data_IF_822960087966
#
_entry.id   IF_822960087966
#
_cell.length_a   1.000
_cell.length_b   1.000
_cell.length_c   1.000
_cell.angle_alpha   90.00
_cell.angle_beta   90.00
_cell.angle_gamma   90.00
#
_symmetry.space_group_name_H-M   'P 1'
#
loop_
_entity.id
_entity.type
_entity.pdbx_description
1 polymer ?
#
# COMPACT_ATOMS: atom_id res chain seq x y z
N UNK A 1 -23.26 -46.99 -7.69
CA UNK A 1 -22.31 -46.21 -7.34
C UNK A 1 -20.67 -46.65 -8.43
N UNK A 2 -21.02 -47.79 -9.43
CA UNK A 2 -20.36 -47.52 -10.24
C UNK A 2 -20.73 -46.49 -11.66
N UNK A 3 -21.44 -46.51 -11.81
CA UNK A 3 -21.88 -45.26 -13.06
C UNK A 3 -21.87 -43.39 -12.46
N UNK A 4 -21.94 -43.56 -11.01
CA UNK A 4 -21.53 -42.32 -10.81
C UNK A 4 -19.93 -41.83 -11.17
N UNK A 5 -19.32 -42.90 -10.34
CA UNK A 5 -17.20 -42.55 -10.50
C UNK A 5 -17.51 -42.40 -11.60
N UNK A 6 -17.79 -43.26 -12.77
CA UNK A 6 -17.68 -43.23 -14.18
C UNK A 6 -18.07 -41.65 -14.84
N UNK A 7 -19.03 -41.72 -14.26
CA UNK A 7 -19.38 -39.83 -14.94
C UNK A 7 -18.61 -38.90 -14.43
N UNK A 8 -18.54 -39.11 -13.36
CA UNK A 8 -17.11 -37.75 -12.91
C UNK A 8 -15.81 -38.02 -12.95
N UNK A 9 -15.05 -38.91 -13.72
CA UNK A 9 -13.53 -39.51 -13.78
C UNK A 9 -13.23 -39.68 -12.22
N UNK A 10 -13.51 -39.94 -11.24
CA UNK A 10 -13.22 -39.93 -10.05
C UNK A 10 -13.33 -41.27 -9.85
N UNK A 11 -11.95 -41.62 -8.70
CA UNK A 11 -11.07 -43.21 -8.84
C UNK A 11 -12.17 -43.69 -7.95
N UNK A 12 -12.65 -45.07 -7.87
CA UNK A 12 -14.03 -45.48 -6.63
C UNK A 12 -13.46 -45.52 -4.94
N UNK A 13 -12.38 -45.98 -5.15
CA UNK A 13 -11.65 -45.78 -3.78
C UNK A 13 -11.18 -44.70 -3.42
N UNK A 14 -11.78 -43.15 -3.36
CA UNK A 14 -11.20 -42.01 -3.02
C UNK A 14 -12.97 -41.71 -3.11
N UNK A 15 -13.97 -42.35 -3.11
CA UNK A 15 -15.43 -42.04 -2.61
C UNK A 15 -15.91 -43.09 -1.60
N UNK A 16 -15.49 -44.31 -1.44
CA UNK A 16 -15.52 -45.08 -0.90
C UNK A 16 -14.53 -44.36 0.90
N UNK A 17 -13.18 -44.08 0.78
CA UNK A 17 -12.14 -43.44 1.35
C UNK A 17 -13.22 -42.24 2.24
N UNK A 18 -13.89 -41.64 1.39
CA UNK A 18 -14.68 -40.22 2.18
C UNK A 18 -16.09 -40.11 2.31
N UNK A 19 -16.44 -41.71 2.18
CA UNK A 19 -17.90 -41.81 2.53
C UNK A 19 -18.00 -42.36 4.28
N UNK A 20 -16.72 -43.31 4.70
CA UNK A 20 -16.54 -43.93 5.59
C UNK A 20 -15.41 -43.46 6.60
N UNK A 21 -15.04 -42.15 5.90
CA UNK A 21 -13.93 -41.45 6.86
C UNK A 21 -15.39 -41.05 8.06
N UNK A 22 -15.34 -41.23 8.88
CA UNK A 22 -16.22 -40.25 10.22
C UNK A 22 -15.05 -39.17 10.21
N UNK A 23 -15.45 -37.85 9.74
CA UNK A 23 -14.89 -36.40 9.90
C UNK A 23 -14.86 -36.22 11.37
N UNK A 24 -13.57 -36.60 11.78
CA UNK A 24 -13.57 -36.59 13.57
C UNK A 24 -12.77 -34.61 12.55
N UNK A 25 -13.86 -33.94 13.60
CA UNK A 25 -13.12 -32.69 13.86
C UNK A 25 -11.92 -32.27 14.15
N UNK A 26 -10.97 -32.03 13.12
CA UNK A 26 -9.40 -32.24 13.18
C UNK A 26 -9.56 -30.88 14.13
N UNK A 27 -8.79 -30.97 15.25
CA UNK A 27 -8.19 -29.98 16.20
C UNK A 27 -7.50 -28.92 15.60
N UNK A 28 -7.39 -27.74 15.96
CA UNK A 28 -6.75 -27.00 15.70
C UNK A 28 -5.02 -27.18 15.34
N UNK A 29 -4.45 -27.70 14.28
CA UNK A 29 -3.21 -27.76 13.90
C UNK A 29 -1.94 -27.31 14.67
N UNK A 30 -1.50 -28.07 15.36
CA UNK A 30 -0.43 -27.11 15.84
C UNK A 30 0.78 -28.30 16.03
N UNK A 31 1.96 -27.00 15.69
CA UNK A 31 3.36 -27.61 15.00
C UNK A 31 4.23 -27.23 16.29
N UNK A 32 5.18 -27.98 17.20
CA UNK A 32 5.96 -27.75 18.46
C UNK A 32 6.86 -26.45 17.60
N UNK A 33 7.08 -26.87 16.29
CA UNK A 33 8.18 -25.67 16.01
C UNK A 33 7.46 -23.98 15.61
N UNK A 34 5.96 -24.04 15.59
CA UNK A 34 5.50 -22.85 15.80
C UNK A 34 5.61 -21.84 17.01
N UNK A 35 6.03 -22.14 18.32
CA UNK A 35 6.56 -21.96 19.37
C UNK A 35 7.19 -20.61 18.86
N UNK A 36 8.44 -20.61 18.71
CA UNK A 36 9.66 -20.03 17.96
C UNK A 36 9.01 -19.22 17.19
N UNK A 37 8.10 -18.85 16.30
CA UNK A 37 7.39 -17.86 15.60
C UNK A 37 6.46 -17.19 16.18
N UNK A 38 5.66 -17.53 17.37
CA UNK A 38 4.93 -16.45 18.21
C UNK A 38 5.63 -15.35 18.31
N UNK A 39 6.51 -15.38 18.91
CA UNK A 39 7.09 -14.13 19.51
C UNK A 39 7.19 -13.17 18.57
N UNK A 40 7.95 -13.48 17.43
CA UNK A 40 8.02 -12.34 16.64
C UNK A 40 6.96 -11.96 15.65
N UNK A 41 5.86 -12.97 15.51
CA UNK A 41 4.71 -12.51 15.34
C UNK A 41 4.19 -11.68 15.52
N UNK A 42 3.75 -11.77 17.41
CA UNK A 42 3.54 -10.90 18.19
C UNK A 42 4.18 -9.70 17.86
N UNK A 43 5.47 -9.30 18.55
CA UNK A 43 6.11 -7.84 18.27
C UNK A 43 5.96 -7.38 16.69
N UNK A 44 5.67 -8.15 16.19
CA UNK A 44 5.47 -7.19 14.80
C UNK A 44 3.88 -6.98 14.81
N UNK A 45 2.95 -7.65 15.37
CA UNK A 45 1.40 -7.29 15.33
C UNK A 45 1.19 -5.92 16.50
N UNK A 46 2.22 -6.06 17.61
CA UNK A 46 2.37 -5.12 18.59
C UNK A 46 2.49 -3.80 18.30
N UNK A 47 3.52 -3.49 16.93
CA UNK A 47 3.89 -2.60 16.38
C UNK A 47 3.08 -2.05 14.97
N UNK A 48 2.60 -3.06 15.04
CA UNK A 48 1.53 -2.96 13.44
C UNK A 48 0.03 -3.53 13.42
N UNK A 49 -0.48 -3.10 14.77
CA UNK A 49 -1.91 -3.80 14.61
C UNK A 49 -2.69 -3.67 13.41
N UNK A 50 -2.68 -2.97 12.76
CA UNK A 50 -3.37 -3.03 11.41
C UNK A 50 -3.03 -3.93 10.45
N UNK A 51 -2.52 -4.63 10.57
CA UNK A 51 -1.48 -5.55 9.53
C UNK A 51 -2.29 -6.97 9.83
N UNK A 52 -2.74 -7.29 8.67
CA UNK A 52 -3.30 -8.84 8.10
C UNK A 52 -2.02 -9.39 8.37
N UNK A 53 -2.11 -11.30 8.29
CA UNK A 53 -0.92 -12.17 8.33
C UNK A 53 -0.33 -12.13 6.77
N UNK A 54 -0.54 -11.17 5.36
CA UNK A 54 0.16 -11.17 4.69
C UNK A 54 1.03 -10.49 4.66
N UNK A 55 1.16 -9.10 5.76
CA UNK A 55 1.70 -7.76 5.82
C UNK A 55 2.77 -8.34 7.09
N UNK A 56 2.16 -8.85 8.02
CA UNK A 56 3.05 -9.91 8.86
C UNK A 56 4.06 -10.65 8.73
N UNK A 57 3.22 -11.70 7.69
CA UNK A 57 4.40 -12.93 7.35
C UNK A 57 5.56 -12.14 6.54
N UNK A 58 5.22 -10.98 5.41
CA UNK A 58 6.13 -10.24 4.64
C UNK A 58 7.39 -9.75 5.51
N UNK A 59 7.12 -9.09 6.58
CA UNK A 59 8.11 -8.57 7.51
C UNK A 59 9.02 -9.76 8.34
N UNK A 60 7.83 -10.65 8.60
CA UNK A 60 8.61 -12.02 9.76
C UNK A 60 9.67 -12.56 8.59
N UNK A 61 9.35 -12.71 7.34
CA UNK A 61 10.29 -13.24 5.89
C UNK A 61 11.49 -12.05 5.82
N UNK A 62 11.13 -10.84 6.20
CA UNK A 62 12.54 -10.09 5.67
C UNK A 62 13.27 -10.36 7.20
N UNK A 63 12.69 -10.52 8.31
CA UNK A 63 13.73 -10.66 9.67
C UNK A 63 14.27 -11.95 9.79
N UNK A 64 13.82 -12.93 9.25
CA UNK A 64 14.00 -14.39 8.87
C UNK A 64 15.68 -14.10 7.90
N UNK A 65 15.11 -13.50 6.83
CA UNK A 65 16.06 -13.68 5.54
C UNK A 65 17.56 -12.82 6.01
N UNK A 66 17.12 -11.35 6.72
CA UNK A 66 18.40 -10.90 7.36
C UNK A 66 19.17 -11.73 8.16
N UNK A 67 18.44 -12.41 9.15
CA UNK A 67 18.70 -13.54 10.12
C UNK A 67 20.35 -14.43 9.60
N UNK A 68 19.77 -14.51 7.99
CA UNK A 68 20.21 -15.86 7.47
C UNK A 68 19.01 -17.00 7.54
N UNK A 69 18.10 -17.10 8.56
CA UNK A 69 17.11 -18.52 8.60
C UNK A 69 16.11 -18.51 7.25
N UNK A 70 15.46 -19.66 7.43
CA UNK A 70 14.27 -19.89 5.92
C UNK A 70 13.22 -19.18 6.44
N UNK A 71 12.72 -18.55 5.54
CA UNK A 71 11.52 -17.98 5.35
C UNK A 71 10.26 -19.13 5.27
N UNK A 72 9.44 -18.26 5.88
CA UNK A 72 7.87 -19.17 6.28
C UNK A 72 6.90 -18.84 5.78
N UNK A 73 6.03 -19.69 4.84
CA UNK A 73 4.68 -19.89 4.46
C UNK A 73 3.77 -18.94 4.87
N UNK A 74 3.40 -18.35 4.66
CA UNK A 74 2.04 -17.23 4.75
C UNK A 74 0.93 -17.94 4.97
N UNK A 75 0.49 -19.23 5.02
CA UNK A 75 -0.54 -19.94 5.27
C UNK A 75 0.08 -20.45 6.86
N UNK A 76 0.97 -20.60 7.34
CA UNK A 76 1.79 -21.15 8.41
C UNK A 76 1.31 -19.88 9.64
N UNK A 77 1.93 -18.67 8.90
CA UNK A 77 1.70 -17.24 9.82
C UNK A 77 0.15 -17.40 9.92
N UNK A 78 -0.80 -17.48 8.98
CA UNK A 78 -2.17 -16.75 9.14
C UNK A 78 -2.88 -18.50 10.16
N UNK A 79 -2.48 -19.40 10.19
CA UNK A 79 -2.72 -20.61 11.30
C UNK A 79 -1.97 -20.22 12.73
N UNK A 80 -0.67 -19.81 12.73
CA UNK A 80 -0.43 -19.37 14.07
C UNK A 80 -1.07 -18.07 14.48
N UNK A 81 -1.61 -16.97 14.12
CA UNK A 81 -2.12 -15.79 13.82
C UNK A 81 -3.41 -16.38 14.55
N UNK A 82 -4.63 -17.26 13.68
CA UNK A 82 -5.79 -17.75 14.34
C UNK A 82 -5.59 -18.36 15.15
N UNK A 83 -4.92 -19.54 15.73
CA UNK A 83 -4.63 -20.63 17.14
C UNK A 83 -4.47 -19.20 17.62
N UNK A 84 -4.04 -18.37 17.98
CA UNK A 84 -3.47 -17.35 18.92
C UNK A 84 -4.83 -16.33 19.45
N UNK A 85 -5.61 -16.12 17.93
CA UNK A 85 -6.57 -14.84 18.37
C UNK A 85 -5.97 -13.58 18.19
N UNK A 86 -5.40 -13.71 17.16
CA UNK A 86 -4.15 -12.67 16.85
C UNK A 86 -4.60 -12.14 14.92
N UNK A 87 -5.70 -11.97 14.62
CA UNK A 87 -6.46 -11.96 13.42
C UNK A 87 -7.08 -11.14 12.94
N UNK A 88 -6.99 -9.91 12.33
CA UNK A 88 -7.78 -9.12 12.33
C UNK A 88 -9.39 -9.43 12.28
N UNK A 89 -10.58 -8.68 12.95
CA UNK A 89 -11.63 -8.91 12.42
C UNK A 89 -12.01 -8.77 10.71
N UNK A 90 -12.94 -9.68 10.48
CA UNK A 90 -13.40 -9.46 9.00
C UNK A 90 -14.79 -8.60 8.96
N UNK A 91 -14.29 -7.44 8.18
CA UNK A 91 -15.92 -6.52 8.14
C UNK A 91 -16.19 -7.22 6.60
N UNK A 92 -17.51 -7.83 6.85
CA UNK A 92 -18.94 -8.78 6.18
C UNK A 92 -19.54 -7.85 5.03
N UNK A 93 -19.25 -6.27 5.27
CA UNK A 93 -19.47 -5.37 4.24
C UNK A 93 -19.11 -5.45 2.99
N UNK A 94 -19.77 -6.30 2.26
CA UNK A 94 -19.78 -6.35 0.29
C UNK A 94 -19.64 -5.21 -0.09
N UNK A 95 -18.84 -4.72 -0.84
CA UNK A 95 -18.55 -3.48 -1.24
C UNK A 95 -19.46 -3.71 -2.54
N UNK A 96 -20.07 -3.08 -3.43
CA UNK A 96 -21.18 -3.30 -4.99
C UNK A 96 -19.85 -3.25 -6.15
N UNK A 97 -19.84 -4.59 -6.50
CA UNK A 97 -18.97 -4.30 -7.87
C UNK A 97 -19.13 -3.36 -8.58
N UNK A 98 -17.79 -2.41 -8.84
CA UNK A 98 -17.76 -1.13 -9.30
C UNK A 98 -17.17 -1.90 -10.55
N UNK A 99 -17.96 -1.60 -11.58
CA UNK A 99 -17.56 -1.42 -13.34
C UNK A 99 -15.70 -0.45 -13.07
N UNK A 100 -14.74 -1.11 -13.34
CA UNK A 100 -13.17 -0.81 -13.53
C UNK A 100 -13.34 -0.57 -15.28
N UNK A 101 -13.02 0.96 -15.50
CA UNK A 101 -12.66 0.99 -16.94
C UNK A 101 -11.12 0.31 -17.19
N UNK A 102 -10.35 -0.46 -16.60
CA UNK A 102 -9.47 -1.20 -16.78
C UNK A 102 -8.28 -0.38 -15.47
N UNK A 103 -6.66 -1.00 -15.24
CA UNK A 103 -6.00 -1.29 -14.57
C UNK A 103 -5.08 -0.42 -15.07
N UNK A 104 -4.45 0.91 -14.76
CA UNK A 104 -3.32 1.48 -15.40
C UNK A 104 -2.11 1.02 -14.57
N UNK A 105 -1.45 0.14 -15.28
CA UNK A 105 -0.08 -1.19 -15.07
C UNK A 105 0.95 -0.29 -15.99
N UNK A 106 1.72 1.01 -15.00
CA UNK A 106 2.60 1.59 -15.36
C UNK A 106 3.96 0.35 -14.97
N UNK A 107 4.27 -0.40 -16.57
CA UNK A 107 5.21 -1.52 -16.14
C UNK A 107 7.31 -1.29 -15.45
N UNK A 108 7.21 0.62 -16.03
CA UNK A 108 8.41 0.62 -15.30
C UNK A 108 8.21 1.71 -14.42
N UNK A 109 9.09 2.47 -13.81
CA UNK A 109 9.26 3.08 -12.85
C UNK A 109 9.75 5.07 -13.43
N UNK A 110 9.36 6.00 -12.98
CA UNK A 110 9.23 7.00 -13.86
C UNK A 110 8.94 7.41 -15.10
N UNK A 111 7.32 6.35 -15.82
CA UNK A 111 6.99 7.23 -16.82
C UNK A 111 5.40 7.27 -16.27
N UNK A 112 5.15 7.38 -15.30
CA UNK A 112 3.91 7.86 -14.51
C UNK A 112 3.93 8.24 -13.15
N UNK A 113 4.00 9.25 -13.11
CA UNK A 113 3.77 9.53 -11.73
C UNK A 113 2.39 10.27 -11.15
N UNK A 114 1.80 9.92 -9.73
CA UNK A 114 0.51 10.54 -9.44
C UNK A 114 0.45 11.71 -8.29
N UNK A 115 -0.51 12.28 -8.17
CA UNK A 115 -0.21 13.78 -7.33
C UNK A 115 -1.61 13.90 -7.18
N UNK A 116 -1.84 14.01 -5.54
CA UNK A 116 -2.88 14.48 -4.94
C UNK A 116 -2.40 14.63 -4.13
N UNK A 117 -3.50 15.27 -3.04
CA UNK A 117 -3.52 15.78 -1.55
C UNK A 117 -4.50 14.99 -0.46
N UNK A 118 -4.16 14.74 0.79
CA UNK A 118 -5.27 14.87 1.89
C UNK A 118 -5.23 15.83 2.56
N UNK A 119 -6.10 15.17 3.81
CA UNK A 119 -6.22 16.32 4.89
C UNK A 119 -6.17 15.47 5.58
N UNK A 120 -5.84 15.61 7.22
CA UNK A 120 -5.60 15.46 8.48
C UNK A 120 -6.60 16.15 9.61
N UNK A 121 -6.98 15.90 10.78
CA UNK A 121 -7.55 17.23 11.25
C UNK A 121 -7.08 16.41 13.04
N UNK A 122 -6.30 17.76 13.44
CA UNK A 122 -6.20 17.59 14.99
C UNK A 122 -7.74 17.24 15.85
N UNK A 123 -7.16 17.78 17.06
CA UNK A 123 -8.04 17.19 18.29
C UNK A 123 -8.49 19.00 17.95
N UNK A 124 -7.75 19.71 18.40
CA UNK A 124 -8.11 21.04 18.25
C UNK A 124 -8.49 21.88 16.82
N UNK A 125 -9.31 20.56 16.09
CA UNK A 125 -9.78 21.11 14.90
C UNK A 125 -8.65 21.58 13.52
N UNK A 126 -7.50 22.03 13.98
CA UNK A 126 -6.54 22.55 13.16
C UNK A 126 -6.71 21.15 12.15
N UNK A 127 -6.04 21.52 10.46
CA UNK A 127 -6.14 20.78 9.38
C UNK A 127 -4.83 21.06 8.89
N UNK A 128 -4.11 19.77 8.70
CA UNK A 128 -3.27 19.69 7.77
C UNK A 128 -3.52 18.98 6.62
N UNK A 129 -3.08 20.16 5.81
CA UNK A 129 -3.48 19.33 3.64
C UNK A 129 -1.95 18.98 3.69
N UNK A 130 -1.76 17.66 3.24
CA UNK A 130 -0.42 16.85 2.34
C UNK A 130 -0.69 16.95 1.26
N UNK A 131 0.09 17.50 0.78
CA UNK A 131 0.73 17.59 -0.90
C UNK A 131 1.42 16.36 -1.28
N UNK A 132 1.13 15.49 -2.11
CA UNK A 132 2.35 14.37 -2.60
C UNK A 132 2.00 13.99 -3.81
N UNK A 133 3.62 13.47 -4.12
CA UNK A 133 3.74 12.83 -5.26
C UNK A 133 4.38 11.59 -5.26
N UNK A 134 3.80 10.51 -6.00
CA UNK A 134 4.40 9.08 -5.84
C UNK A 134 3.85 8.47 -6.93
N UNK A 135 5.52 7.78 -7.39
CA UNK A 135 5.64 6.43 -8.62
C UNK A 135 4.14 5.37 -8.99
N UNK A 136 3.70 5.39 -10.14
CA UNK A 136 2.80 4.14 -10.33
C UNK A 136 3.20 3.07 -10.48
N UNK A 137 4.38 2.73 -10.73
CA UNK A 137 4.66 1.63 -10.96
C UNK A 137 5.07 1.30 -9.15
N UNK A 138 6.37 1.86 -8.90
CA UNK A 138 7.11 1.69 -7.35
C UNK A 138 6.51 1.43 -6.01
N UNK A 139 5.87 2.69 -6.74
CA UNK A 139 4.78 3.17 -5.06
C UNK A 139 5.74 4.05 -4.04
N UNK A 140 6.72 4.61 -4.82
CA UNK A 140 7.38 5.01 -3.66
C UNK A 140 6.96 6.98 -3.80
N UNK A 141 6.58 7.74 -2.07
CA UNK A 141 6.54 9.28 -2.47
C UNK A 141 7.92 9.78 -2.48
N UNK A 142 7.56 10.01 -3.93
CA UNK A 142 9.07 10.64 -4.72
C UNK A 142 9.17 11.99 -3.92
N UNK A 143 8.09 13.24 -3.80
CA UNK A 143 8.15 14.15 -2.84
C UNK A 143 7.03 14.94 -1.87
N UNK A 144 6.51 15.48 -1.17
CA UNK A 144 5.69 15.80 -0.76
C UNK A 144 6.37 17.35 0.13
N UNK A 145 5.05 18.13 0.50
CA UNK A 145 4.60 19.09 1.17
C UNK A 145 3.72 18.90 2.02
N UNK A 146 3.67 19.66 2.76
CA UNK A 146 2.14 19.98 3.86
C UNK A 146 2.09 21.39 4.50
N UNK A 147 0.84 22.02 4.61
CA UNK A 147 0.88 23.48 5.41
C UNK A 147 -0.16 22.93 6.23
N UNK A 148 -0.56 23.68 7.27
CA UNK A 148 -1.48 24.29 8.45
C UNK A 148 -2.47 24.82 8.51
N UNK A 149 -3.51 24.44 8.46
CA UNK A 149 -4.73 25.93 8.04
C UNK A 149 -5.11 26.63 7.34
N UNK A 150 -4.28 26.10 5.66
CA UNK A 150 -4.07 26.74 4.30
C UNK A 150 -4.72 25.84 3.33
N UNK A 151 -5.08 26.24 2.36
CA UNK A 151 -4.80 25.67 0.78
C UNK A 151 -3.84 25.29 0.28
N UNK A 152 -4.18 24.21 -0.45
CA UNK A 152 -2.74 23.72 -1.54
C UNK A 152 -2.94 25.11 -2.15
N UNK A 153 -1.58 25.66 -2.60
CA UNK A 153 -1.68 27.02 -3.42
C UNK A 153 -0.79 26.47 -4.64
N UNK A 154 -0.83 26.76 -6.00
CA UNK A 154 -0.04 27.02 -7.49
C UNK A 154 1.38 26.54 -7.39
N UNK A 155 1.90 27.57 -6.20
CA UNK A 155 3.05 27.43 -6.03
C UNK A 155 3.78 26.39 -5.28
N UNK A 156 2.52 25.42 -4.57
CA UNK A 156 3.35 24.68 -3.74
C UNK A 156 3.13 23.25 -4.56
N UNK A 157 2.07 23.33 -5.44
CA UNK A 157 2.14 22.23 -6.64
C UNK A 157 3.44 21.92 -7.49
N UNK A 158 4.11 23.49 -8.00
CA UNK A 158 5.21 23.97 -8.64
C UNK A 158 6.51 23.14 -8.07
N UNK A 159 6.56 23.90 -7.00
CA UNK A 159 7.65 23.66 -5.34
C UNK A 159 8.23 21.92 -5.90
N UNK A 160 6.74 21.13 -5.63
CA UNK A 160 6.55 19.84 -5.61
C UNK A 160 6.77 19.07 -7.03
N UNK A 161 6.80 19.36 -7.91
CA UNK A 161 7.27 19.24 -9.30
C UNK A 161 8.71 19.41 -9.24
N UNK A 162 9.14 20.24 -9.01
CA UNK A 162 10.80 20.87 -9.12
C UNK A 162 11.63 19.73 -8.24
N UNK A 163 10.65 19.70 -6.93
CA UNK A 163 11.56 18.93 -5.80
C UNK A 163 11.58 17.37 -6.26
N UNK A 164 10.40 16.85 -6.69
CA UNK A 164 10.33 15.67 -7.26
C UNK A 164 11.35 15.68 -8.25
N UNK A 165 11.44 15.91 -9.51
CA UNK A 165 12.28 15.82 -10.31
C UNK A 165 13.91 15.59 -9.48
N UNK A 166 14.35 16.75 -9.09
CA UNK A 166 15.65 16.90 -8.30
C UNK A 166 16.03 15.46 -7.30
N UNK A 167 15.18 15.19 -6.34
CA UNK A 167 15.27 14.10 -5.81
C UNK A 167 15.11 13.18 -6.53
N UNK A 168 14.40 12.57 -7.97
CA UNK A 168 14.12 11.19 -8.55
C UNK A 168 15.91 11.28 -9.57
N UNK A 169 15.91 12.17 -10.41
CA UNK A 169 16.91 12.40 -11.50
C UNK A 169 18.21 12.74 -10.77
N UNK A 170 18.12 14.07 -9.51
CA UNK A 170 19.38 14.53 -9.97
C UNK A 170 19.75 15.80 -10.28
N UNK A 171 18.65 15.94 -11.45
CA UNK A 171 18.99 16.67 -12.68
C UNK A 171 17.50 18.13 -12.57
N UNK A 172 17.59 19.16 -13.12
CA UNK A 172 16.92 20.16 -13.34
C UNK A 172 15.24 19.77 -14.52
N UNK A 173 15.52 19.06 -15.44
CA UNK A 173 14.41 18.49 -15.83
C UNK A 173 14.52 16.56 -16.04
N UNK A 174 13.82 15.73 -15.99
CA UNK A 174 13.19 14.59 -16.40
C UNK A 174 14.07 13.90 -17.56
N UNK A 175 15.32 12.77 -17.50
CA UNK A 175 15.90 12.60 -19.07
C UNK A 175 15.05 12.04 -20.57
N UNK A 176 13.87 11.84 -19.95
CA UNK A 176 12.59 11.11 -20.83
C UNK A 176 11.21 12.29 -20.30
N UNK A 177 10.16 12.29 -20.94
CA UNK A 177 9.08 12.07 -20.45
C UNK A 177 8.35 11.46 -19.69
N UNK A 178 8.26 12.47 -18.50
CA UNK A 178 7.16 11.82 -17.72
C UNK A 178 5.66 12.11 -17.30
N UNK A 179 4.27 10.85 -17.23
CA UNK A 179 3.64 11.73 -16.84
C UNK A 179 3.06 12.32 -16.13
N UNK A 180 2.28 12.90 -14.96
CA UNK A 180 1.81 13.87 -13.81
C UNK A 180 0.71 13.33 -14.05
N UNK A 181 0.16 12.92 -13.24
CA UNK A 181 -1.36 12.74 -13.04
C UNK A 181 -1.98 12.99 -12.01
N UNK A 182 -2.88 14.27 -11.91
CA UNK A 182 -3.47 14.79 -10.74
C UNK A 182 -4.81 14.86 -11.28
N UNK A 183 -5.43 15.53 -10.13
CA UNK A 183 -7.26 15.76 -10.31
C UNK A 183 -7.09 17.23 -11.30
N UNK A 184 -8.40 17.39 -11.60
CA UNK A 184 -8.34 18.64 -11.95
C UNK A 184 -8.75 19.60 -11.22
N UNK A 185 -7.95 20.07 -9.77
CA UNK A 185 -7.93 21.41 -9.49
C UNK A 185 -7.14 22.58 -9.88
N UNK A 186 -7.92 23.42 -9.25
CA UNK A 186 -7.46 24.90 -9.83
C UNK A 186 -6.05 25.19 -9.75
N UNK A 187 -5.42 24.59 -8.72
CA UNK A 187 -3.45 24.55 -8.59
C UNK A 187 -3.30 23.68 -9.67
N UNK A 188 -3.42 22.61 -10.43
CA UNK A 188 -2.53 21.67 -10.95
C UNK A 188 -3.07 22.28 -12.37
N UNK A 189 -4.27 23.26 -12.66
CA UNK A 189 -4.73 23.43 -14.49
C UNK A 189 -4.35 25.00 -14.44
N UNK A 190 -3.46 25.64 -13.51
CA UNK A 190 -3.15 26.82 -13.67
C UNK A 190 -1.93 26.60 -14.97
N UNK A 191 -2.02 28.29 -15.88
CA UNK A 191 -0.98 27.87 -16.63
C UNK A 191 0.41 28.20 -16.51
N UNK A 192 0.67 28.96 -15.57
CA UNK A 192 2.20 28.84 -14.74
C UNK A 192 2.70 27.62 -14.39
N UNK A 193 1.58 26.48 -13.75
CA UNK A 193 1.84 25.34 -13.46
C UNK A 193 1.88 24.74 -14.35
N UNK A 194 1.71 24.63 -15.63
CA UNK A 194 1.38 24.14 -16.80
C UNK A 194 3.15 24.46 -18.06
N UNK A 195 3.39 25.49 -17.59
CA UNK A 195 4.92 26.45 -17.95
C UNK A 195 5.60 25.42 -16.96
N UNK A 196 6.05 25.32 -16.05
CA UNK A 196 6.75 24.48 -15.18
C UNK A 196 6.80 23.27 -15.08
N UNK A 197 5.67 22.59 -15.82
CA UNK A 197 5.69 20.96 -16.08
C UNK A 197 6.20 21.04 -17.12
N UNK A 198 6.41 22.13 -18.05
CA UNK A 198 6.92 21.70 -19.35
C UNK A 198 7.95 21.94 -19.24
N UNK A 199 8.85 23.02 -18.72
CA UNK A 199 10.35 23.14 -18.26
C UNK A 199 10.70 21.72 -18.05
N UNK A 200 10.00 21.50 -16.70
CA UNK A 200 10.73 20.17 -16.12
C UNK A 200 10.51 18.96 -16.93
N UNK A 201 10.13 18.86 -18.20
CA UNK A 201 9.95 17.31 -18.86
C UNK A 201 8.66 16.81 -18.23
N UNK A 202 7.97 17.23 -17.48
CA UNK A 202 6.70 16.47 -17.37
C UNK A 202 5.29 16.53 -18.19
N UNK A 203 4.55 15.77 -18.38
CA UNK A 203 3.19 15.77 -19.15
C UNK A 203 2.09 15.63 -17.97
N UNK A 204 1.44 17.07 -18.35
CA UNK A 204 0.05 16.99 -17.41
C UNK A 204 -0.98 15.87 -17.94
N UNK A 205 -1.35 14.93 -17.06
CA UNK A 205 -2.62 14.79 -17.19
C UNK A 205 -3.47 14.47 -16.02
N UNK A 206 -4.74 14.70 -16.51
CA UNK A 206 -5.75 14.97 -15.73
C UNK A 206 -6.98 13.92 -15.55
N UNK A 207 -7.47 13.49 -14.28
CA UNK A 207 -8.18 12.46 -14.24
C UNK A 207 -9.76 12.82 -15.05
N UNK A 208 -10.18 11.98 -15.57
CA UNK A 208 -11.85 12.40 -16.13
C UNK A 208 -13.09 12.85 -15.10
N UNK A 209 -13.58 13.63 -15.70
CA UNK A 209 -14.58 14.13 -14.53
C UNK A 209 -15.61 13.17 -14.38
N UNK A 210 -16.05 12.94 -13.18
CA UNK A 210 -16.39 11.56 -12.53
C UNK A 210 -16.12 10.28 -12.47
N UNK A 211 -14.42 10.75 -12.64
CA UNK A 211 -13.74 9.00 -12.54
C UNK A 211 -13.00 8.73 -11.38
N UNK A 212 -12.86 8.49 -10.65
CA UNK A 212 -11.99 9.43 -9.29
C UNK A 212 -11.17 7.76 -8.94
N UNK A 213 -11.93 6.78 -9.94
CA UNK A 213 -11.15 5.10 -10.61
C UNK A 213 -9.63 5.76 -11.02
N UNK A 214 -9.82 6.87 -11.47
CA UNK A 214 -7.94 7.34 -12.62
C UNK A 214 -7.33 7.71 -11.53
N UNK A 215 -7.20 7.80 -10.18
CA UNK A 215 -6.23 7.80 -9.38
C UNK A 215 -6.04 7.21 -8.28
N UNK A 216 -6.86 5.82 -8.34
CA UNK A 216 -6.03 4.41 -7.25
C UNK A 216 -5.32 4.70 -6.72
N UNK A 217 -3.99 4.93 -7.36
CA UNK A 217 -2.98 4.97 -6.42
C UNK A 217 -3.01 5.70 -5.36
N UNK A 218 -2.85 7.08 -5.85
CA UNK A 218 -3.03 7.62 -4.65
C UNK A 218 -4.00 7.96 -3.56
N UNK A 219 -5.24 7.51 -4.42
CA UNK A 219 -6.33 6.77 -3.35
C UNK A 219 -5.94 5.79 -2.39
N UNK A 220 -4.88 4.89 -3.00
CA UNK A 220 -4.53 3.56 -2.02
C UNK A 220 -3.75 3.95 -0.78
N UNK A 221 -2.66 5.00 -1.08
CA UNK A 221 -1.65 5.83 0.00
C UNK A 221 -2.83 6.39 0.83
N UNK A 222 -3.35 7.31 0.52
CA UNK A 222 -4.02 7.87 1.69
C UNK A 222 -5.03 7.25 2.41
N UNK A 223 -5.77 6.29 1.84
CA UNK A 223 -5.83 5.09 2.82
C UNK A 223 -5.23 4.28 3.56
N UNK A 224 -3.67 3.99 3.27
CA UNK A 224 -2.98 3.72 3.89
C UNK A 224 -2.36 4.57 5.05
N UNK A 225 -2.18 5.66 4.87
CA UNK A 225 -1.37 6.56 5.53
C UNK A 225 -2.89 6.96 6.63
N UNK A 226 -3.57 6.97 6.36
CA UNK A 226 -4.92 7.13 7.10
C UNK A 226 -5.05 6.07 8.15
N UNK A 227 -5.04 5.01 8.07
CA UNK A 227 -5.56 3.52 8.79
C UNK A 227 -4.51 3.18 9.51
N UNK A 228 -2.92 3.08 9.00
CA UNK A 228 -1.97 2.44 9.47
C UNK A 228 -0.95 3.52 10.26
N UNK A 229 -1.29 5.26 10.14
CA UNK A 229 -0.39 5.79 10.73
C UNK A 229 -1.33 6.71 11.33
N UNK A 230 -2.13 7.51 11.00
CA UNK A 230 -2.93 8.83 11.76
C UNK A 230 -3.50 8.02 12.70
N UNK A 231 -4.21 7.16 12.32
CA UNK A 231 -5.75 6.38 13.38
C UNK A 231 -5.00 5.93 14.09
N UNK A 232 -3.77 5.82 14.35
CA UNK A 232 -2.97 4.85 15.53
C UNK A 232 -2.35 5.96 16.34
N UNK A 233 -2.08 6.93 16.47
CA UNK A 233 -1.62 8.13 17.33
C UNK A 233 -2.83 9.61 17.49
N UNK A 234 -2.23 9.84 18.25
CA UNK A 234 -2.71 11.20 18.74
C UNK A 234 -2.80 12.39 18.20
N UNK A 235 -3.02 12.93 17.17
CA UNK A 235 -2.84 14.33 16.51
C UNK A 235 -3.56 15.37 17.57
N UNK A 236 -2.70 15.56 18.15
CA UNK A 236 -3.05 16.69 19.34
C UNK A 236 -3.71 17.87 18.61
N UNK A 237 -2.24 18.79 17.93
CA UNK A 237 -2.47 20.02 16.83
C UNK A 237 -1.79 19.82 15.78
N UNK A 238 -1.65 20.65 14.58
CA UNK A 238 -0.80 20.64 13.54
C UNK A 238 0.11 20.60 13.60
N UNK A 239 1.42 20.84 14.50
CA UNK A 239 2.55 20.65 14.77
C UNK A 239 2.89 18.99 15.42
N UNK A 240 2.07 18.61 15.95
CA UNK A 240 2.34 17.21 16.16
C UNK A 240 2.08 16.50 14.80
N UNK A 241 1.02 16.75 13.83
CA UNK A 241 1.00 15.94 12.46
C UNK A 241 2.44 16.28 12.10
N UNK A 242 2.66 17.56 11.58
CA UNK A 242 3.52 17.90 10.70
C UNK A 242 5.39 17.10 11.19
N UNK A 243 5.40 16.93 12.77
CA UNK A 243 6.32 16.76 12.99
C UNK A 243 6.41 15.20 13.01
N UNK A 244 5.71 14.47 12.69
CA UNK A 244 5.04 12.89 12.34
C UNK A 244 5.31 12.14 11.21
N UNK A 245 5.10 12.99 10.03
CA UNK A 245 4.89 12.90 8.63
C UNK A 245 6.41 12.51 8.44
N UNK A 246 7.70 13.21 8.11
CA UNK A 246 8.57 12.67 7.86
C UNK A 246 8.85 11.04 8.35
N UNK A 247 8.87 10.64 9.34
CA UNK A 247 9.36 9.73 9.83
C UNK A 247 7.50 8.28 9.10
N UNK A 248 6.32 9.01 9.26
CA UNK A 248 5.50 8.01 8.39
C UNK A 248 5.74 7.86 6.89
N UNK A 249 6.08 8.60 6.47
CA UNK A 249 6.62 8.69 4.58
C UNK A 249 7.38 7.58 4.74
N UNK A 250 8.49 8.25 5.12
CA UNK A 250 9.71 7.26 5.67
C UNK A 250 9.74 6.06 5.66
N UNK A 251 8.90 5.26 6.65
CA UNK A 251 8.38 4.25 7.14
C UNK A 251 7.78 3.48 6.06
N UNK A 252 6.76 4.66 5.15
CA UNK A 252 5.73 3.95 4.02
C UNK A 252 6.71 3.48 2.97
N UNK A 253 7.64 3.83 2.79
CA UNK A 253 9.19 4.16 1.31
C UNK A 253 9.62 2.96 1.48
N UNK A 254 10.30 2.64 2.81
CA UNK A 254 11.58 1.81 3.53
C UNK A 254 10.79 0.63 4.12
N UNK A 255 9.16 0.58 4.93
CA UNK A 255 9.15 -0.96 5.67
C UNK A 255 8.06 -1.25 4.97
N UNK A 256 6.99 -0.48 4.69
CA UNK A 256 5.33 -0.48 4.71
C UNK A 256 5.27 -2.19 3.46
N UNK A 257 4.81 -3.18 3.52
CA UNK A 257 4.69 -3.84 2.65
C UNK A 257 3.11 -3.50 1.51
N UNK A 258 3.83 -3.72 0.16
CA UNK A 258 2.38 -3.31 -0.63
C UNK A 258 2.57 -4.83 -1.66
N UNK A 259 1.27 -5.40 -1.52
CA UNK A 259 0.87 -6.45 -2.19
C UNK A 259 0.46 -5.98 -3.88
N UNK A 260 0.90 -4.81 -4.93
CA UNK A 260 0.71 -5.02 -5.75
C UNK A 260 2.57 -5.07 -5.90
N UNK A 261 3.29 -4.47 -4.83
CA UNK A 261 5.09 -4.85 -5.11
C UNK A 261 5.36 -6.33 -4.84
N UNK A 262 4.57 -7.70 -4.44
CA UNK A 262 4.84 -8.49 -4.06
C UNK A 262 4.82 -8.63 -2.63
N UNK A 263 4.34 -7.67 -1.73
CA UNK A 263 4.33 -7.16 -0.37
C UNK A 263 6.32 -6.90 0.00
N UNK A 264 6.62 -6.16 -0.83
CA UNK A 264 8.08 -5.20 -0.66
C UNK A 264 7.61 -4.32 -0.40
N UNK A 265 8.43 -3.47 0.44
CA UNK A 265 8.40 -1.89 0.48
C UNK A 265 8.99 -0.83 -1.19
N UNK A 266 8.36 0.23 -1.13
CA UNK A 266 8.60 0.85 -2.28
C UNK A 266 10.29 0.74 -2.63
N UNK A 267 11.05 1.07 -1.78
CA UNK A 267 12.43 1.14 -2.01
C UNK A 267 13.24 0.10 -2.26
N UNK A 268 12.89 -1.03 -1.45
CA UNK A 268 13.08 -2.63 -1.09
C UNK A 268 12.49 -3.24 -2.71
N UNK A 269 11.62 -3.10 -3.20
CA UNK A 269 11.00 -3.18 -4.81
C UNK A 269 12.10 -2.11 -5.83
N UNK A 270 12.44 -0.90 -5.74
CA UNK A 270 13.29 0.02 -6.25
C UNK A 270 14.62 -0.92 -6.51
N UNK A 271 15.74 -1.06 -5.13
CA UNK A 271 16.60 -1.93 -5.23
C UNK A 271 16.74 -3.36 -5.89
N UNK A 272 15.48 -4.14 -5.97
CA UNK A 272 15.88 -5.43 -6.26
C UNK A 272 15.24 -5.39 -8.18
N UNK A 273 15.17 -3.94 -8.30
CA UNK A 273 14.60 -4.04 -10.31
C UNK A 273 15.73 -2.82 -10.99
N UNK A 274 16.64 -2.57 -10.06
CA UNK A 274 17.90 -2.02 -10.74
C UNK A 274 19.26 -2.94 -11.40
#
# INVERSE_FOLDING_TARGET
MKTVASTLGVARSNRIERRDKVIQARGPYRKAEDAGLLLPIRAIIDERPTYGYRRVGALLNRHLRSAGKATVNMKRVLRIMQNHGLTLERHTARRPDRAHDGVIIALHSNIRWCSDHLELHARNREVVRILFVLDACDREIIAWSAVANAGISGEMVRDLMVAAVERRFKRTCTPHPVDWLSDNGSAYIAKDTADIARALGLTLLFTPVRSPESNGISESFVKTLKRDYARLNILHDADAILAMLPDWIEDYCEIHPHSGLKFRSPREFIRLSA
#
